data_IF_307014657887
#
_entry.id   IF_307014657887
#
_cell.length_a   1.000
_cell.length_b   1.000
_cell.length_c   1.000
_cell.angle_alpha   90.00
_cell.angle_beta   90.00
_cell.angle_gamma   90.00
#
_symmetry.space_group_name_H-M   'P 1'
#
loop_
_entity.id
_entity.type
_entity.pdbx_description
1 polymer ?
#
# COMPACT_ATOMS: atom_id res chain seq x y z
N UNK A 1 -9.95 -15.79 19.03
CA UNK A 1 -8.74 -15.54 18.74
C UNK A 1 -9.56 -14.95 17.70
N UNK A 2 -8.93 -13.44 17.35
CA UNK A 2 -9.93 -12.73 16.60
C UNK A 2 -9.10 -12.96 15.44
N UNK A 3 -9.71 -13.08 14.23
CA UNK A 3 -9.20 -13.04 12.64
C UNK A 3 -8.17 -11.97 12.18
N UNK A 4 -8.30 -10.71 12.56
CA UNK A 4 -7.59 -9.40 12.49
C UNK A 4 -5.88 -9.86 12.96
N UNK A 5 -6.41 -10.20 14.25
CA UNK A 5 -4.87 -10.21 14.65
C UNK A 5 -3.75 -11.42 14.05
N UNK A 6 -4.75 -12.27 13.77
CA UNK A 6 -3.92 -13.46 12.66
C UNK A 6 -3.08 -13.08 11.59
N UNK A 7 -4.07 -11.63 10.88
CA UNK A 7 -3.65 -10.59 10.11
C UNK A 7 -2.36 -10.05 9.86
N UNK A 8 -2.68 -9.16 11.07
CA UNK A 8 -1.51 -8.31 11.56
C UNK A 8 -0.39 -8.92 11.68
N UNK A 9 0.04 -10.16 12.66
CA UNK A 9 1.21 -11.07 12.64
C UNK A 9 1.51 -11.89 11.22
N UNK A 10 0.49 -11.50 10.59
CA UNK A 10 1.08 -12.18 9.18
C UNK A 10 1.65 -10.40 7.89
N UNK A 11 1.29 -9.70 8.21
CA UNK A 11 1.58 -8.19 7.60
C UNK A 11 3.44 -8.22 8.48
N UNK A 12 3.26 -8.24 9.73
CA UNK A 12 4.56 -7.79 9.93
C UNK A 12 5.81 -8.85 9.99
N UNK A 13 5.68 -9.79 9.31
CA UNK A 13 6.64 -10.73 8.66
C UNK A 13 6.67 -10.30 7.10
N UNK A 14 6.11 -9.57 6.60
CA UNK A 14 6.40 -9.03 5.01
C UNK A 14 7.25 -8.39 4.91
N UNK A 15 8.09 -7.38 3.74
CA UNK A 15 8.92 -6.57 3.76
C UNK A 15 8.40 -4.97 4.06
N UNK A 16 9.01 -4.25 5.19
CA UNK A 16 8.05 -2.62 5.34
C UNK A 16 8.92 -2.17 4.22
N UNK A 17 7.45 -1.99 3.47
CA UNK A 17 7.51 -0.81 2.35
C UNK A 17 6.23 -0.18 2.50
N UNK A 18 5.89 0.94 1.14
CA UNK A 18 5.22 2.23 1.37
C UNK A 18 3.79 1.08 1.52
N UNK A 19 2.56 2.00 2.47
CA UNK A 19 1.80 1.69 2.58
C UNK A 19 1.55 0.17 3.76
N UNK A 20 2.45 -0.56 4.13
CA UNK A 20 2.87 -1.23 5.63
C UNK A 20 1.84 -0.33 6.72
N UNK A 21 2.15 0.87 7.28
CA UNK A 21 1.95 1.35 8.57
C UNK A 21 0.44 1.77 7.99
N UNK A 22 0.07 2.05 6.77
CA UNK A 22 -1.66 2.31 6.63
C UNK A 22 -2.46 1.09 6.84
N UNK A 23 -1.79 0.05 6.40
CA UNK A 23 -2.48 -1.59 6.23
C UNK A 23 -2.70 -1.63 7.80
N UNK A 24 -1.51 -1.54 8.37
CA UNK A 24 -1.21 -1.86 10.06
C UNK A 24 -2.84 -0.84 10.69
N UNK A 25 -2.61 -0.03 10.30
CA UNK A 25 -3.72 1.36 11.02
C UNK A 25 -5.35 0.52 10.43
N UNK A 26 -5.11 0.09 8.99
CA UNK A 26 -6.39 -0.35 8.88
C UNK A 26 -6.83 -1.57 9.75
N UNK A 27 -6.51 -2.32 9.74
CA UNK A 27 -6.34 -3.67 10.87
C UNK A 27 -6.69 -3.51 11.78
N UNK A 28 -6.31 -2.05 13.03
CA UNK A 28 -6.65 -1.49 14.07
C UNK A 28 -7.77 -1.19 14.14
N UNK A 29 -8.67 -0.44 12.40
CA UNK A 29 -9.88 -0.05 12.75
C UNK A 29 -9.41 1.66 12.89
N UNK A 30 -8.63 2.39 12.68
CA UNK A 30 -8.25 3.48 12.27
C UNK A 30 -8.54 3.93 11.03
N UNK A 31 -9.74 5.58 11.26
CA UNK A 31 -9.63 5.96 9.70
C UNK A 31 -8.85 5.99 9.10
N UNK A 32 -8.36 6.18 7.93
CA UNK A 32 -7.41 6.71 6.89
C UNK A 32 -8.27 7.28 5.65
N UNK A 33 -7.16 8.02 5.21
CA UNK A 33 -7.58 8.78 4.24
C UNK A 33 -7.46 8.39 3.17
N UNK A 34 -8.52 8.69 1.72
CA UNK A 34 -8.43 8.09 0.37
C UNK A 34 -7.22 7.71 -0.15
N UNK A 35 -6.19 8.50 -0.09
CA UNK A 35 -4.71 8.38 -0.35
C UNK A 35 -4.08 7.04 0.86
N UNK A 36 -4.23 6.94 1.90
CA UNK A 36 -3.57 5.99 3.02
C UNK A 36 -4.34 4.88 2.23
N UNK A 37 -6.08 4.52 2.39
CA UNK A 37 -6.48 3.76 1.52
C UNK A 37 -5.93 2.85 0.54
N UNK A 38 -5.97 3.19 -0.45
CA UNK A 38 -5.23 2.97 -1.91
C UNK A 38 -3.81 2.57 -1.15
N UNK A 39 -3.10 2.96 -0.30
CA UNK A 39 -1.53 2.66 -0.40
C UNK A 39 -1.65 1.18 0.82
N UNK A 40 -2.58 0.74 1.44
CA UNK A 40 -3.18 -0.07 2.26
C UNK A 40 -3.38 -1.34 1.43
N UNK A 41 -4.77 -0.86 0.16
CA UNK A 41 -4.66 -1.84 -0.65
C UNK A 41 -4.11 -2.16 -1.73
N UNK A 42 -3.00 -1.50 -1.47
CA UNK A 42 -1.85 -1.76 -2.75
C UNK A 42 -0.54 -2.69 -2.24
N UNK A 43 -0.36 -2.48 -1.43
CA UNK A 43 0.36 -3.24 0.04
C UNK A 43 -0.02 -4.70 -0.20
N UNK A 44 -1.50 -5.14 -0.06
CA UNK A 44 -2.21 -6.09 0.63
C UNK A 44 -2.45 -7.07 -0.42
N UNK A 45 -2.02 -6.34 -1.75
CA UNK A 45 -2.35 -6.83 -3.45
C UNK A 45 -1.15 -7.21 -3.59
N UNK A 46 -0.18 -6.59 -3.46
CA UNK A 46 1.56 -7.30 -3.56
C UNK A 46 2.39 -7.97 -2.89
N UNK A 47 1.47 -8.39 -1.35
CA UNK A 47 1.96 -9.16 -0.08
C UNK A 47 3.02 -9.13 0.11
N UNK A 48 3.67 -7.09 0.63
CA UNK A 48 4.69 -6.62 0.56
C UNK A 48 5.95 -6.57 -0.12
N UNK A 49 5.59 -7.55 -1.45
CA UNK A 49 6.88 -7.27 -2.60
C UNK A 49 6.89 -5.99 -3.14
N UNK A 50 8.21 -5.52 -3.53
CA UNK A 50 8.30 -4.11 -4.47
C UNK A 50 7.58 -4.76 -5.84
N UNK A 51 6.65 -4.82 -6.45
CA UNK A 51 6.48 -4.49 -8.09
C UNK A 51 6.73 -3.34 -8.76
N UNK A 52 7.79 -2.67 -8.71
CA UNK A 52 8.09 -1.94 -9.42
C UNK A 52 8.54 -2.39 -10.83
N UNK A 53 8.15 -1.98 -12.04
CA UNK A 53 6.70 -1.45 -11.87
C UNK A 53 5.64 -1.92 -11.64
N UNK A 54 4.60 -1.56 -11.44
CA UNK A 54 2.94 -2.86 -11.22
C UNK A 54 2.79 -3.12 -12.66
N UNK A 55 2.67 -4.49 -13.08
CA UNK A 55 2.15 -5.27 -13.97
C UNK A 55 0.82 -5.56 -14.59
N UNK A 56 -0.02 -4.74 -13.15
CA UNK A 56 -0.84 -5.23 -13.85
C UNK A 56 -1.68 -4.00 -14.48
N UNK A 57 -2.04 -4.34 -15.84
CA UNK A 57 -2.36 -3.56 -16.72
C UNK A 57 -3.67 -2.87 -16.46
N UNK A 58 -4.82 -3.35 -16.08
CA UNK A 58 -6.34 -3.46 -15.79
C UNK A 58 -6.74 -3.16 -14.47
N UNK A 59 -5.81 -2.41 -13.58
CA UNK A 59 -5.75 -2.37 -12.25
C UNK A 59 -6.37 -0.45 -12.08
N UNK A 60 -7.49 -0.79 -12.01
CA UNK A 60 -8.22 1.26 -11.87
C UNK A 60 -7.26 1.71 -10.89
N UNK A 61 -6.73 1.49 -10.02
CA UNK A 61 -5.76 1.83 -8.92
C UNK A 61 -4.42 1.98 -9.72
N UNK A 62 -4.01 1.77 -10.43
CA UNK A 62 -2.38 1.75 -11.10
C UNK A 62 -1.94 3.29 -11.13
N UNK A 63 -2.55 4.00 -11.59
CA UNK A 63 -2.67 5.22 -11.94
C UNK A 63 -2.33 6.14 -10.66
N UNK A 64 -2.76 5.82 -9.15
CA UNK A 64 -2.78 5.80 -7.73
C UNK A 64 -1.70 5.47 -7.20
N UNK A 65 -0.81 4.29 -7.82
CA UNK A 65 -0.18 3.21 -6.83
C UNK A 65 1.23 4.30 -6.61
N UNK A 66 1.69 4.00 -5.65
CA UNK A 66 2.54 5.13 -4.57
C UNK A 66 3.94 4.76 -5.22
N UNK A 67 4.02 3.48 -6.24
CA UNK A 67 5.64 3.13 -6.83
C UNK A 67 6.05 2.95 -8.49
N UNK A 68 4.58 3.07 -8.95
CA UNK A 68 4.46 3.12 -10.12
C UNK A 68 4.49 4.84 -10.61
N UNK A 69 4.63 5.48 -10.06
CA UNK A 69 5.03 6.83 -10.48
C UNK A 69 6.59 6.93 -10.83
N UNK A 70 6.35 7.30 -12.72
CA UNK A 70 8.22 7.69 -12.86
C UNK A 70 8.35 8.85 -12.39
N UNK A 71 7.76 9.97 -11.59
CA UNK A 71 8.31 11.15 -11.56
C UNK A 71 7.59 11.30 -10.00
N UNK A 72 8.89 11.14 -8.94
CA UNK A 72 9.23 11.64 -8.12
C UNK A 72 10.59 12.18 -7.89
N UNK A 73 10.36 12.76 -9.00
CA UNK A 73 11.81 13.79 -9.56
C UNK A 73 11.67 14.39 -10.61
N UNK A 74 10.68 15.26 -10.52
CA UNK A 74 10.18 16.91 -10.86
C UNK A 74 10.04 17.64 -9.87
N UNK A 75 10.80 18.66 -9.51
CA UNK A 75 10.57 19.81 -8.78
C UNK A 75 9.82 21.07 -9.77
N UNK A 76 9.09 21.38 -9.02
CA UNK A 76 8.29 22.74 -9.51
C UNK A 76 6.84 22.78 -8.37
N UNK A 77 6.94 24.35 -7.74
CA UNK A 77 6.70 25.83 -8.31
C UNK A 77 6.89 25.68 -9.74
N UNK A 78 5.41 26.01 -10.39
CA UNK A 78 5.36 27.77 -10.34
C UNK A 78 3.89 27.56 -9.92
#
# INVERSE_FOLDING_TARGET
MDRKDQTIKSVERWPKKVGKAEYLRHLKGARLTRGAAIKAKCYECVGGEDTRPCNIAICALKPYCPWNRKDCGETGKE
#
